data_IF_139963260632
#
_entry.id   IF_139963260632
#
_cell.length_a   1.000
_cell.length_b   1.000
_cell.length_c   1.000
_cell.angle_alpha   90.00
_cell.angle_beta   90.00
_cell.angle_gamma   90.00
#
_symmetry.space_group_name_H-M   'P 1'
#
loop_
_entity.id
_entity.type
_entity.pdbx_description
1 polymer ?
#
# COMPACT_ATOMS: atom_id res chain seq x y z
N UNK A 1 1.40 4.35 13.80
CA UNK A 1 0.92 2.82 14.29
C UNK A 1 2.28 2.56 14.12
N UNK A 2 2.43 1.68 15.06
CA UNK A 2 3.67 0.97 15.14
C UNK A 2 4.12 -0.47 14.30
N UNK A 3 5.08 -0.97 14.17
CA UNK A 3 5.19 -1.82 12.81
C UNK A 3 4.29 -3.15 13.14
N UNK A 4 4.66 -3.67 14.26
CA UNK A 4 3.90 -5.03 14.50
C UNK A 4 2.52 -4.89 14.35
N UNK A 5 1.84 -3.84 14.87
CA UNK A 5 0.33 -3.56 14.67
C UNK A 5 -0.42 -3.38 13.27
N UNK A 6 0.88 -2.31 12.74
CA UNK A 6 0.42 -2.28 10.99
C UNK A 6 0.83 -3.32 10.23
N UNK A 7 1.92 -4.32 10.61
CA UNK A 7 1.74 -5.75 9.98
C UNK A 7 0.45 -6.44 10.64
N UNK A 8 -0.02 -7.08 11.35
CA UNK A 8 -1.19 -7.31 11.54
C UNK A 8 -2.72 -6.43 11.12
N UNK A 9 -2.94 -5.68 11.20
CA UNK A 9 -4.25 -4.42 10.75
C UNK A 9 -3.70 -5.20 9.21
N UNK A 10 -3.24 -4.83 8.53
CA UNK A 10 -2.69 -5.13 6.92
C UNK A 10 -2.97 -6.37 6.89
N UNK A 11 -2.81 -7.90 6.82
CA UNK A 11 -3.28 -8.93 7.51
C UNK A 11 -4.72 -8.98 7.49
N UNK A 12 -5.03 -8.51 8.32
CA UNK A 12 -6.36 -8.25 8.47
C UNK A 12 -7.45 -6.88 6.97
N UNK A 13 -6.86 -6.61 6.75
CA UNK A 13 -7.32 -5.63 5.69
C UNK A 13 -7.25 -6.44 4.28
N UNK A 14 -6.24 -7.37 4.22
CA UNK A 14 -6.09 -7.91 2.85
C UNK A 14 -7.69 -8.96 2.36
N UNK A 15 -8.12 -9.29 3.87
CA UNK A 15 -9.77 -10.18 3.89
C UNK A 15 -10.56 -9.36 3.59
N UNK A 16 -10.69 -7.98 3.55
CA UNK A 16 -11.55 -7.00 3.37
C UNK A 16 -12.22 -7.76 1.83
N UNK A 17 -13.67 -6.93 1.87
CA UNK A 17 -14.12 -7.28 0.41
C UNK A 17 -13.43 -6.23 -0.61
N UNK A 18 -13.41 -5.07 -0.03
CA UNK A 18 -12.97 -4.24 -1.04
C UNK A 18 -11.46 -4.12 -1.99
N UNK A 19 -10.74 -4.73 -0.42
CA UNK A 19 -9.45 -4.45 -1.19
C UNK A 19 -9.20 -6.33 -2.25
N UNK A 20 -9.93 -7.51 -1.76
CA UNK A 20 -10.00 -8.70 -2.25
C UNK A 20 -10.50 -8.34 -3.97
N UNK A 21 -11.38 -7.23 -3.99
CA UNK A 21 -12.37 -7.08 -5.55
C UNK A 21 -11.07 -6.58 -5.88
N UNK A 22 -10.28 -5.45 -6.00
CA UNK A 22 -9.31 -4.71 -6.27
C UNK A 22 -7.86 -5.87 -6.79
N UNK A 23 -7.77 -6.62 -5.26
CA UNK A 23 -6.12 -7.57 -6.03
C UNK A 23 -6.15 -8.57 -6.92
N UNK A 24 -8.01 -8.84 -7.57
CA UNK A 24 -8.98 -9.70 -8.20
C UNK A 24 -8.75 -9.24 -9.24
N UNK A 25 -8.90 -7.92 -9.55
CA UNK A 25 -9.00 -7.09 -10.75
C UNK A 25 -7.80 -6.68 -11.43
N UNK A 26 -6.68 -6.99 -10.23
CA UNK A 26 -5.36 -6.13 -10.64
C UNK A 26 -4.86 -7.75 -11.06
N UNK A 27 -4.95 -8.60 -10.25
CA UNK A 27 -4.29 -9.89 -11.12
C UNK A 27 -5.04 -10.46 -12.37
N UNK A 28 -6.29 -9.98 -12.27
CA UNK A 28 -6.83 -10.63 -13.91
C UNK A 28 -6.22 -10.14 -14.87
N UNK A 29 -6.15 -8.83 -15.56
CA UNK A 29 -5.76 -7.99 -16.13
C UNK A 29 -4.29 -7.89 -16.16
N UNK A 30 -3.22 -8.81 -15.71
CA UNK A 30 -1.99 -9.35 -15.93
C UNK A 30 -1.09 -8.11 -15.67
N UNK A 31 -1.18 -7.05 -15.13
CA UNK A 31 -0.18 -5.36 -15.51
C UNK A 31 0.87 -6.30 -14.44
N UNK A 32 0.79 -7.06 -13.35
CA UNK A 32 2.36 -7.29 -13.31
C UNK A 32 2.41 -6.02 -11.81
N UNK A 33 1.76 -5.53 -11.51
CA UNK A 33 1.77 -4.06 -11.24
C UNK A 33 2.34 -4.51 -9.45
N UNK A 34 1.99 -5.64 -9.39
CA UNK A 34 2.16 -6.13 -7.80
C UNK A 34 2.36 -7.10 -7.44
N UNK A 35 3.85 -7.70 -8.47
CA UNK A 35 4.89 -8.22 -8.21
C UNK A 35 5.49 -9.14 -6.95
N UNK A 36 5.75 -7.77 -6.07
CA UNK A 36 6.65 -8.05 -4.69
C UNK A 36 5.03 -7.53 -4.07
N UNK A 37 3.91 -8.08 -4.03
CA UNK A 37 2.54 -7.50 -3.04
C UNK A 37 2.73 -6.40 -2.65
N UNK A 38 2.37 -5.93 -1.83
CA UNK A 38 2.02 -5.13 -0.79
C UNK A 38 2.93 -5.60 0.79
N UNK A 39 3.36 -4.29 1.59
CA UNK A 39 4.06 -4.55 2.78
C UNK A 39 4.34 -3.02 3.27
N UNK A 40 4.15 -3.31 4.39
CA UNK A 40 4.34 -2.36 5.64
C UNK A 40 5.39 -1.93 6.10
N UNK A 41 5.92 -0.59 6.45
CA UNK A 41 7.00 -0.20 7.00
C UNK A 41 7.13 1.26 7.22
N UNK A 42 7.87 1.63 8.05
CA UNK A 42 8.32 2.62 9.10
C UNK A 42 8.88 3.71 8.00
N UNK A 43 8.89 4.84 8.02
CA UNK A 43 9.01 5.46 6.52
C UNK A 43 9.25 6.58 7.14
N UNK A 44 9.66 6.98 8.57
CA UNK A 44 10.48 8.13 9.47
C UNK A 44 12.14 8.35 8.71
N UNK A 45 12.41 8.16 7.87
CA UNK A 45 14.04 8.44 7.55
C UNK A 45 14.15 9.60 6.17
N UNK A 46 14.96 9.83 6.48
CA UNK A 46 14.96 11.33 5.21
C UNK A 46 15.94 10.45 4.12
N UNK A 47 16.39 9.75 4.36
CA UNK A 47 17.44 9.14 2.95
C UNK A 47 16.46 8.31 2.48
N UNK A 48 15.39 7.63 2.91
CA UNK A 48 14.37 6.69 2.17
C UNK A 48 13.92 7.69 1.04
N UNK A 49 14.49 7.14 -0.32
CA UNK A 49 13.84 7.78 -1.78
C UNK A 49 12.53 7.94 -1.84
N UNK A 50 12.02 7.22 -1.34
CA UNK A 50 10.56 7.34 -1.80
C UNK A 50 9.65 8.49 -0.37
N UNK A 51 10.60 8.89 0.42
CA UNK A 51 10.23 9.79 1.46
C UNK A 51 11.05 11.13 1.03
N UNK A 52 10.30 11.39 0.34
CA UNK A 52 11.00 12.83 -0.53
C UNK A 52 10.71 13.82 0.64
N UNK A 53 10.70 14.02 1.91
CA UNK A 53 10.59 15.25 2.68
C UNK A 53 8.73 15.73 2.27
N UNK A 54 7.63 14.49 1.84
CA UNK A 54 6.24 14.56 1.71
C UNK A 54 5.88 14.21 3.13
N UNK A 55 6.06 14.83 4.55
CA UNK A 55 5.26 15.12 5.19
C UNK A 55 3.84 14.12 5.30
N UNK A 56 3.42 13.23 6.16
CA UNK A 56 1.84 12.59 6.13
C UNK A 56 1.74 11.50 4.83
N UNK A 57 2.95 11.28 4.29
CA UNK A 57 2.63 10.44 3.40
C UNK A 57 2.49 8.88 3.85
N UNK A 58 1.17 8.54 3.22
CA UNK A 58 0.41 7.25 4.59
C UNK A 58 0.84 5.99 3.65
N UNK A 59 1.08 5.87 2.28
CA UNK A 59 1.15 5.16 0.96
C UNK A 59 1.75 5.67 -0.07
N UNK A 60 2.37 4.80 -0.34
CA UNK A 60 3.11 5.07 -2.03
C UNK A 60 3.01 3.48 -2.86
N UNK A 61 3.26 3.92 -4.27
CA UNK A 61 3.65 2.76 -5.15
C UNK A 61 5.27 2.97 -5.33
N UNK A 62 5.70 1.43 -4.75
CA UNK A 62 7.29 1.56 -5.48
C UNK A 62 7.57 0.88 -6.80
N UNK A 63 7.60 1.41 -7.59
CA UNK A 63 7.76 1.43 -8.84
C UNK A 63 9.07 0.08 -9.53
N UNK A 64 10.06 0.36 -8.96
CA UNK A 64 11.62 -0.52 -8.66
C UNK A 64 11.11 -2.12 -8.52
N UNK A 65 10.43 -2.11 -7.23
CA UNK A 65 9.97 -3.35 -6.30
C UNK A 65 9.12 -3.95 -7.10
N UNK A 66 7.76 -3.53 -8.49
CA UNK A 66 6.55 -3.12 -8.26
C UNK A 66 5.56 -3.89 -6.79
N UNK A 67 5.59 -2.96 -5.73
CA UNK A 67 5.19 -3.40 -4.78
C UNK A 67 3.88 -2.08 -3.97
N UNK A 68 3.00 -2.15 -3.00
CA UNK A 68 2.05 -1.17 -2.47
C UNK A 68 3.17 -1.36 -1.26
N UNK A 69 3.32 -0.17 -1.05
CA UNK A 69 3.96 0.20 0.43
C UNK A 69 3.34 1.34 1.45
N UNK A 70 3.04 0.83 2.41
CA UNK A 70 1.94 1.63 3.51
C UNK A 70 3.14 2.22 4.74
N UNK A 71 3.44 3.38 5.17
CA UNK A 71 3.67 3.94 5.94
C UNK A 71 3.33 3.85 7.78
N UNK A 72 3.85 2.93 7.98
CA UNK A 72 2.92 2.66 9.92
C UNK A 72 2.95 3.83 10.46
N UNK A 73 3.73 4.58 10.59
CA UNK A 73 4.07 5.57 11.03
C UNK A 73 2.91 7.01 10.66
N UNK A 74 2.36 6.94 9.43
CA UNK A 74 1.45 8.18 9.25
C UNK A 74 0.02 7.56 9.52
N UNK A 75 -0.19 6.27 9.33
CA UNK A 75 -1.43 5.57 9.51
C UNK A 75 -1.63 5.63 11.02
N UNK A 76 -3.00 6.10 11.37
CA UNK A 76 -3.12 6.25 12.64
C UNK A 76 -4.38 5.08 13.16
N UNK A 77 -5.53 4.30 12.29
CA UNK A 77 -5.86 3.57 12.64
C UNK A 77 -5.94 2.48 11.54
N UNK A 78 -6.79 0.94 11.93
CA UNK A 78 -7.08 -0.18 10.89
C UNK A 78 -7.68 0.25 9.82
N UNK A 79 -8.98 1.17 9.95
CA UNK A 79 -9.51 2.02 9.06
C UNK A 79 -9.04 2.88 7.78
N UNK A 80 -7.91 4.00 8.38
CA UNK A 80 -6.47 4.54 7.82
C UNK A 80 -6.10 3.42 6.65
N UNK A 81 -5.72 2.56 7.47
CA UNK A 81 -5.02 1.85 7.03
C UNK A 81 -5.32 1.24 5.60
N UNK A 82 -6.49 0.58 6.10
CA UNK A 82 -7.65 -0.02 4.63
C UNK A 82 -7.65 0.95 3.52
N UNK A 83 -7.97 2.22 4.08
CA UNK A 83 -8.58 3.17 3.30
C UNK A 83 -7.27 3.86 2.32
N UNK A 84 -6.22 3.86 2.94
CA UNK A 84 -4.63 4.00 2.44
C UNK A 84 -4.54 2.60 1.40
N UNK A 85 -4.99 1.61 1.59
CA UNK A 85 -4.42 0.10 0.85
C UNK A 85 -5.26 0.43 -0.52
N UNK A 86 -6.40 0.34 -0.31
CA UNK A 86 -7.31 0.73 -0.96
C UNK A 86 -7.25 1.93 -2.22
N UNK A 87 -7.13 3.32 -1.74
CA UNK A 87 -5.99 4.13 -2.40
C UNK A 87 -5.14 3.94 -3.45
N UNK A 88 -3.85 2.92 -3.27
CA UNK A 88 -3.08 2.66 -3.75
C UNK A 88 -3.42 1.58 -5.02
N UNK A 89 -3.79 0.75 -4.19
CA UNK A 89 -4.56 -0.51 -5.63
C UNK A 89 -5.09 0.58 -6.20
N UNK A 90 -6.64 1.27 -6.06
CA UNK A 90 -7.18 2.07 -7.33
C UNK A 90 -6.24 2.29 -8.29
N UNK A 91 -5.19 3.35 -7.58
CA UNK A 91 -4.38 4.26 -8.19
C UNK A 91 -3.53 2.96 -9.34
N UNK A 92 -3.17 1.42 -8.88
CA UNK A 92 -2.69 1.05 -9.52
C UNK A 92 -3.36 0.22 -10.96
N UNK A 93 -5.19 -0.31 -10.56
CA UNK A 93 -6.04 -0.70 -10.84
C UNK A 93 -6.03 0.29 -12.19
N UNK A 94 -5.97 1.63 -12.20
CA UNK A 94 -6.07 3.12 -13.16
C UNK A 94 -4.98 2.75 -14.53
N UNK A 95 -3.62 2.72 -13.51
CA UNK A 95 -2.63 2.85 -13.83
C UNK A 95 -2.40 1.52 -15.25
N UNK A 96 -2.75 0.77 -15.14
CA UNK A 96 -3.02 -0.56 -15.60
C UNK A 96 -3.93 -0.71 -17.03
N UNK A 97 -4.58 0.58 -17.36
CA UNK A 97 -5.25 1.04 -18.38
C UNK A 97 -4.42 1.96 -19.35
N UNK A 98 -3.59 2.37 -19.03
CA UNK A 98 -2.76 3.54 -19.75
C UNK A 98 -1.46 3.03 -20.67
#
# INVERSE_FOLDING_TARGET
>A
MQQNTCDEALAVALYSERVQTLLRAIKVMGCGALRKGISCRVCDKPDDPYYQGKANTQGYFDSKHRRVVLCCEQIATQKDLEDTLVHELVCRWWACHL
#
